data_IF_377037107371
#
_entry.id   IF_377037107371
#
_cell.length_a   1.000
_cell.length_b   1.000
_cell.length_c   1.000
_cell.angle_alpha   90.00
_cell.angle_beta   90.00
_cell.angle_gamma   90.00
#
_symmetry.space_group_name_H-M   'P 1'
#
loop_
_entity.id
_entity.type
_entity.pdbx_description
1 polymer ?
#
# COMPACT_ATOMS: atom_id res chain seq x y z
N UNK A 1 14.51 48.08 16.22
CA UNK A 1 13.67 47.53 17.26
C UNK A 1 12.26 48.16 16.73
N UNK A 2 12.28 48.49 16.11
CA UNK A 2 10.32 48.93 15.39
C UNK A 2 9.95 48.32 13.98
N UNK A 3 9.32 47.19 13.67
CA UNK A 3 8.72 46.87 13.37
C UNK A 3 7.40 45.25 13.86
N UNK A 4 7.58 44.92 14.76
CA UNK A 4 6.47 44.05 15.31
C UNK A 4 5.36 44.68 15.68
N UNK A 5 5.06 46.05 16.00
CA UNK A 5 3.85 46.51 16.97
C UNK A 5 2.53 46.56 15.87
N UNK A 6 2.54 46.84 14.54
CA UNK A 6 1.60 47.26 13.94
C UNK A 6 1.13 46.15 12.58
N UNK A 7 1.62 44.46 12.89
CA UNK A 7 1.04 43.25 12.19
C UNK A 7 -0.32 42.88 13.60
N UNK A 8 0.06 43.27 14.54
CA UNK A 8 -1.31 42.85 15.78
C UNK A 8 -2.58 43.64 15.62
N UNK A 9 -2.49 44.61 14.99
CA UNK A 9 -3.24 46.09 15.05
C UNK A 9 -4.36 45.55 13.97
N UNK A 10 -3.54 44.95 12.67
CA UNK A 10 -4.23 44.37 11.52
C UNK A 10 -5.03 43.27 11.65
N UNK A 11 -4.80 42.81 12.96
CA UNK A 11 -5.08 41.28 12.59
C UNK A 11 -6.44 40.97 14.00
N UNK A 12 -6.29 42.16 14.69
CA UNK A 12 -7.82 42.30 15.88
C UNK A 12 -8.73 43.24 15.27
N UNK A 13 -8.26 44.09 14.17
CA UNK A 13 -9.84 44.85 13.43
C UNK A 13 -10.00 44.35 12.46
N UNK A 14 -10.12 43.34 11.83
CA UNK A 14 -11.24 42.19 10.83
C UNK A 14 -12.09 41.36 11.42
N UNK A 15 -12.02 41.47 12.99
CA UNK A 15 -13.28 41.13 13.95
C UNK A 15 -14.33 41.85 14.00
N UNK A 16 -14.31 42.78 13.43
CA UNK A 16 -15.55 44.04 14.23
C UNK A 16 -16.45 44.05 12.47
N UNK A 17 -16.16 43.75 11.63
CA UNK A 17 -17.04 43.84 10.17
C UNK A 17 -18.57 43.17 10.55
N UNK A 18 -19.77 43.82 10.55
CA UNK A 18 -21.04 42.87 11.21
C UNK A 18 -21.31 41.68 9.90
N UNK A 19 -21.01 40.45 10.60
CA UNK A 19 -22.03 39.82 10.36
C UNK A 19 -23.20 40.03 10.34
N UNK A 20 -24.11 40.39 9.61
CA UNK A 20 -25.54 40.20 10.17
C UNK A 20 -25.64 38.74 10.74
N UNK A 21 -25.98 38.82 12.01
CA UNK A 21 -26.54 37.55 12.46
C UNK A 21 -27.70 37.08 12.01
N UNK A 22 -27.56 36.03 11.00
CA UNK A 22 -28.49 35.44 10.85
C UNK A 22 -28.91 34.17 12.13
N UNK A 23 -29.75 34.16 12.79
CA UNK A 23 -30.17 33.73 13.63
C UNK A 23 -29.90 32.06 13.03
N UNK A 24 -29.09 31.62 14.25
CA UNK A 24 -29.09 29.86 13.49
C UNK A 24 -30.51 29.44 13.05
N UNK A 25 -30.50 29.18 11.86
CA UNK A 25 -31.85 28.24 11.61
C UNK A 25 -32.32 26.67 12.54
N UNK A 26 -33.14 26.48 12.57
CA UNK A 26 -33.29 25.26 13.24
C UNK A 26 -32.31 24.37 12.49
N UNK A 27 -31.17 23.28 13.80
CA UNK A 27 -30.51 22.55 12.90
C UNK A 27 -31.45 21.53 12.44
N UNK A 28 -32.34 21.20 11.38
CA UNK A 28 -33.02 20.20 10.99
C UNK A 28 -32.50 18.73 10.93
N UNK A 29 -33.04 18.34 12.40
CA UNK A 29 -32.06 16.91 12.77
C UNK A 29 -32.51 15.58 11.96
N UNK A 30 -33.44 15.60 10.92
CA UNK A 30 -33.24 14.75 9.82
C UNK A 30 -32.56 15.07 8.78
N UNK A 31 -31.86 15.79 8.49
CA UNK A 31 -30.83 16.46 7.60
C UNK A 31 -29.40 15.80 8.33
N UNK A 32 -29.17 16.57 9.57
CA UNK A 32 -28.31 15.93 10.37
C UNK A 32 -27.78 14.50 10.52
N UNK A 33 -28.92 13.89 11.09
CA UNK A 33 -28.92 12.48 10.85
C UNK A 33 -28.52 11.81 9.25
N UNK A 34 -28.96 12.53 8.41
CA UNK A 34 -28.39 11.81 7.14
C UNK A 34 -27.00 12.08 6.93
N UNK A 35 -26.71 13.27 7.37
CA UNK A 35 -25.19 13.29 6.68
C UNK A 35 -24.09 12.52 7.69
N UNK A 36 -24.66 12.21 9.07
CA UNK A 36 -23.90 11.24 9.69
C UNK A 36 -23.69 10.12 9.04
N UNK A 37 -25.67 9.11 8.83
CA UNK A 37 -25.02 8.66 8.09
C UNK A 37 -24.37 7.87 6.85
N UNK A 38 -24.14 9.15 6.30
CA UNK A 38 -23.62 9.44 4.84
C UNK A 38 -22.07 9.06 4.73
N UNK A 39 -21.62 9.90 6.32
CA UNK A 39 -20.35 10.01 6.41
C UNK A 39 -19.50 8.35 7.11
N UNK A 40 -20.71 7.66 7.93
CA UNK A 40 -20.38 5.75 8.51
C UNK A 40 -20.22 5.57 7.16
N UNK A 41 -20.64 5.34 6.21
CA UNK A 41 -20.83 4.70 4.64
C UNK A 41 -19.34 5.22 4.68
N UNK A 42 -18.90 5.86 4.25
CA UNK A 42 -17.57 6.46 3.89
C UNK A 42 -16.40 5.77 4.54
N UNK A 43 -16.98 5.78 5.87
CA UNK A 43 -15.72 5.32 6.52
C UNK A 43 -15.70 3.58 6.70
N UNK A 44 -17.07 2.95 6.45
CA UNK A 44 -17.23 1.73 6.14
C UNK A 44 -16.64 1.72 4.64
N UNK A 45 -16.50 1.92 3.32
CA UNK A 45 -15.80 1.92 2.62
C UNK A 45 -14.41 1.71 2.39
N UNK A 46 -14.07 2.93 3.56
CA UNK A 46 -12.74 3.00 3.71
C UNK A 46 -12.10 1.67 4.51
N UNK A 47 -12.88 1.84 5.76
CA UNK A 47 -12.45 0.48 5.97
C UNK A 47 -12.13 -0.91 5.25
N UNK A 48 -13.36 -1.51 4.79
CA UNK A 48 -13.40 -2.80 3.75
C UNK A 48 -12.18 -2.71 2.53
N UNK A 49 -11.92 -1.40 2.20
CA UNK A 49 -10.76 -1.27 0.95
C UNK A 49 -9.54 -1.52 1.31
N UNK A 50 -9.03 -1.21 2.79
CA UNK A 50 -8.07 -1.69 3.77
C UNK A 50 -7.97 -2.81 3.96
N UNK A 51 -9.23 -3.72 4.55
CA UNK A 51 -9.09 -5.16 4.82
C UNK A 51 -8.90 -5.74 3.55
N UNK A 52 -9.49 -5.31 2.29
CA UNK A 52 -9.09 -6.19 1.01
C UNK A 52 -7.67 -5.77 0.79
N UNK A 53 -7.08 -4.68 0.61
CA UNK A 53 -5.79 -4.51 0.89
C UNK A 53 -4.60 -5.46 1.61
N UNK A 54 -5.48 -5.65 3.06
CA UNK A 54 -4.41 -6.43 4.26
C UNK A 54 -4.33 -8.15 3.35
N UNK A 55 -5.80 -8.12 3.28
CA UNK A 55 -5.74 -9.83 2.83
C UNK A 55 -4.50 -10.00 1.52
N UNK A 56 -4.91 -9.13 0.26
CA UNK A 56 -3.90 -8.87 -0.85
C UNK A 56 -2.40 -9.15 -0.19
N UNK A 57 -2.38 -8.27 0.45
CA UNK A 57 -0.56 -8.47 1.34
C UNK A 57 -0.15 -9.41 2.10
N UNK A 58 -1.08 -10.22 2.72
CA UNK A 58 -1.29 -11.33 3.20
C UNK A 58 -0.94 -12.78 2.46
N UNK A 59 -1.24 -12.57 1.52
CA UNK A 59 -1.23 -13.74 0.21
C UNK A 59 -0.03 -13.08 -0.90
N UNK A 60 0.50 -12.12 -0.52
CA UNK A 60 1.60 -11.85 -1.67
C UNK A 60 0.64 -11.30 -2.98
N UNK A 61 -0.12 -11.49 -3.44
CA UNK A 61 -0.65 -10.33 -3.87
C UNK A 61 -0.24 -9.07 -4.64
N UNK A 62 -0.19 -8.46 -6.00
CA UNK A 62 0.14 -7.37 -5.97
C UNK A 62 -0.94 -6.29 -6.32
N UNK A 63 -0.93 -5.16 -5.85
CA UNK A 63 -2.24 -4.61 -5.54
C UNK A 63 -1.55 -3.04 -6.19
N UNK A 64 -2.60 -2.82 -6.85
CA UNK A 64 -2.30 -1.17 -7.92
C UNK A 64 -3.68 -0.48 -7.55
N UNK A 65 -3.14 0.93 -7.92
CA UNK A 65 -4.21 1.98 -7.95
C UNK A 65 -5.87 1.34 -8.25
N UNK A 66 -5.87 0.52 -9.58
CA UNK A 66 -7.33 0.06 -10.37
C UNK A 66 -8.07 -0.68 -9.29
N UNK A 67 -7.22 -1.63 -8.45
CA UNK A 67 -7.52 -2.21 -7.53
C UNK A 67 -8.41 -1.40 -6.19
N UNK A 68 -7.76 -0.44 -5.85
CA UNK A 68 -8.44 0.35 -4.90
C UNK A 68 -9.86 0.74 -5.38
N UNK A 69 -9.83 1.51 -6.75
CA UNK A 69 -11.03 1.60 -7.31
C UNK A 69 -11.74 0.99 -7.29
N UNK A 70 -11.54 -0.42 -7.99
CA UNK A 70 -12.41 -1.93 -7.96
C UNK A 70 -13.17 -1.64 -6.61
N UNK A 71 -12.53 -1.93 -5.35
CA UNK A 71 -12.94 -2.50 -4.11
C UNK A 71 -13.82 -1.74 -3.58
N UNK A 72 -13.35 -0.43 -4.03
CA UNK A 72 -14.53 0.82 -3.15
C UNK A 72 -15.62 0.86 -4.43
N UNK A 73 -15.45 1.50 -5.11
CA UNK A 73 -16.77 1.26 -6.01
C UNK A 73 -17.65 0.13 -5.97
N UNK A 74 -17.16 -1.33 -5.61
CA UNK A 74 -18.38 -2.59 -5.36
C UNK A 74 -18.99 -2.35 -4.18
N UNK A 75 -17.98 -1.91 -3.32
CA UNK A 75 -18.58 -2.16 -1.96
C UNK A 75 -19.81 -0.33 -1.43
N UNK A 76 -19.36 0.50 -2.38
CA UNK A 76 -20.47 1.61 -2.06
C UNK A 76 -21.60 1.25 -2.99
N UNK A 77 -21.42 0.59 -3.97
CA UNK A 77 -22.98 -0.06 -4.66
C UNK A 77 -23.55 -0.83 -3.88
N UNK A 78 -22.94 -2.02 -2.85
CA UNK A 78 -23.52 -2.68 -2.09
C UNK A 78 -24.14 -1.83 -0.96
N UNK A 79 -23.66 -0.86 -0.33
CA UNK A 79 -24.20 0.55 0.72
C UNK A 79 -25.06 0.92 -0.04
N UNK A 80 -25.54 0.82 -0.98
CA UNK A 80 -26.17 1.77 -1.87
C UNK A 80 -25.77 3.42 -1.21
N UNK A 81 -24.31 3.82 -1.17
CA UNK A 81 -23.54 4.96 -0.87
C UNK A 81 -23.71 5.61 -2.29
N UNK A 82 -24.60 6.43 -2.74
CA UNK A 82 -24.35 7.69 -3.96
C UNK A 82 -23.49 8.78 -3.77
N UNK A 83 -22.60 8.74 -5.23
CA UNK A 83 -21.53 10.00 -4.92
C UNK A 83 -19.91 9.84 -4.52
N UNK A 84 -19.87 8.38 -4.07
CA UNK A 84 -18.48 8.21 -4.33
C UNK A 84 -17.58 7.46 -5.56
N UNK A 85 -16.78 8.48 -6.30
CA UNK A 85 -16.09 8.21 -7.42
C UNK A 85 -15.05 7.64 -7.33
N UNK A 86 -14.02 7.06 -6.37
CA UNK A 86 -13.09 6.88 -6.20
C UNK A 86 -11.95 7.67 -6.79
N UNK A 87 -12.06 8.98 -6.92
CA UNK A 87 -10.90 9.77 -7.66
C UNK A 87 -9.90 9.66 -7.36
N UNK A 88 -8.88 10.94 -8.15
CA UNK A 88 -7.37 10.41 -7.69
C UNK A 88 -7.07 10.73 -6.21
N UNK A 89 -7.98 11.90 -6.06
CA UNK A 89 -8.22 13.06 -4.88
C UNK A 89 -8.72 12.09 -3.47
N UNK A 90 -9.14 11.28 -3.79
CA UNK A 90 -10.33 9.96 -2.74
C UNK A 90 -8.80 9.02 -2.56
N UNK A 91 -8.11 8.70 -3.51
CA UNK A 91 -7.30 7.68 -3.17
C UNK A 91 -5.76 7.45 -3.06
N UNK A 92 -5.53 9.38 -3.35
CA UNK A 92 -4.41 9.96 -2.49
C UNK A 92 -4.61 9.89 -1.09
N UNK A 93 -5.79 10.51 -0.51
CA UNK A 93 -6.00 10.08 0.30
C UNK A 93 -6.11 9.24 1.10
N UNK A 94 -6.88 8.18 0.83
CA UNK A 94 -6.47 6.89 1.27
C UNK A 94 -5.15 5.99 1.54
N UNK A 95 -4.18 6.67 0.58
CA UNK A 95 -2.81 5.78 0.31
C UNK A 95 -2.65 6.69 1.58
N UNK A 96 -2.41 7.91 2.34
CA UNK A 96 -2.22 8.76 3.05
C UNK A 96 -2.22 8.34 4.30
N UNK A 97 -3.39 8.09 4.88
CA UNK A 97 -4.22 7.74 6.09
C UNK A 97 -3.79 6.44 6.26
N UNK A 98 -3.66 5.82 5.36
CA UNK A 98 -3.16 4.38 5.64
C UNK A 98 -2.07 3.92 5.49
N UNK A 99 -0.95 5.27 5.26
CA UNK A 99 0.60 5.03 5.26
C UNK A 99 0.58 3.63 3.69
N UNK A 100 0.47 3.68 2.68
CA UNK A 100 0.46 2.86 1.55
C UNK A 100 1.30 4.01 0.41
N UNK A 101 2.26 3.17 0.05
CA UNK A 101 3.01 3.79 -1.23
C UNK A 101 3.51 2.38 -2.04
N UNK A 102 3.91 3.12 -3.60
CA UNK A 102 4.30 2.08 -4.12
C UNK A 102 5.62 1.76 -4.36
N UNK A 103 5.88 0.10 -4.14
CA UNK A 103 7.65 0.18 -3.86
C UNK A 103 7.70 -1.17 -5.06
N UNK A 104 9.07 -1.70 -5.43
CA UNK A 104 9.50 -2.92 -5.73
C UNK A 104 9.54 -3.64 -5.14
N UNK A 105 9.04 -5.08 -5.98
CA UNK A 105 9.00 -5.98 -5.65
C UNK A 105 10.03 -6.65 -5.84
N UNK A 106 10.67 -6.87 -4.22
CA UNK A 106 11.92 -7.44 -4.27
C UNK A 106 12.40 -8.92 -3.99
N UNK A 107 11.58 -9.79 -3.75
CA UNK A 107 11.62 -10.88 -3.59
C UNK A 107 10.17 -11.52 -4.21
N UNK A 108 10.26 -13.02 -5.27
CA UNK A 108 9.00 -13.35 -5.68
C UNK A 108 8.90 -14.57 -4.88
N UNK A 109 7.42 -14.87 -4.55
CA UNK A 109 7.16 -16.94 -4.01
C UNK A 109 6.58 -17.07 -5.15
N UNK A 110 6.91 -18.32 -5.47
CA UNK A 110 6.39 -18.84 -6.25
C UNK A 110 5.55 -20.15 -4.89
N UNK A 111 4.45 -20.61 -5.88
CA UNK A 111 3.72 -21.50 -4.89
C UNK A 111 4.42 -22.67 -3.78
N UNK A 112 5.27 -23.43 -4.61
CA UNK A 112 6.40 -24.46 -4.26
C UNK A 112 6.67 -23.69 -3.14
N UNK A 113 7.48 -22.35 -2.94
CA UNK A 113 8.28 -21.89 -2.05
C UNK A 113 7.57 -21.24 -0.59
N UNK A 114 6.33 -21.42 -0.86
CA UNK A 114 5.07 -21.09 0.00
C UNK A 114 4.65 -22.08 0.19
N UNK A 115 4.40 -23.47 -0.20
CA UNK A 115 4.28 -24.90 0.34
C UNK A 115 5.57 -25.63 1.51
N UNK A 116 6.94 -25.22 0.80
CA UNK A 116 7.76 -26.08 1.60
C UNK A 116 9.09 -24.98 1.98
N UNK A 117 8.69 -24.17 2.58
CA UNK A 117 9.48 -22.77 3.23
C UNK A 117 10.13 -23.74 4.42
N UNK A 118 9.65 -24.62 5.34
CA UNK A 118 10.80 -25.26 6.42
C UNK A 118 12.04 -26.09 5.32
N UNK A 119 11.82 -27.10 4.62
CA UNK A 119 11.91 -27.52 4.05
C UNK A 119 13.49 -27.23 2.81
N UNK A 120 12.60 -26.33 2.68
CA UNK A 120 14.38 -25.11 2.05
C UNK A 120 14.69 -24.61 2.78
N UNK A 121 14.30 -24.09 3.65
CA UNK A 121 15.04 -23.59 5.15
C UNK A 121 16.30 -24.33 5.86
N UNK A 122 15.57 -25.81 5.77
CA UNK A 122 16.70 -26.93 6.36
C UNK A 122 17.72 -27.32 5.34
N UNK A 123 17.34 -27.43 4.10
CA UNK A 123 17.91 -27.43 3.07
C UNK A 123 19.43 -26.83 3.17
N UNK A 124 18.72 -25.31 2.89
CA UNK A 124 19.89 -24.10 2.79
C UNK A 124 20.80 -24.40 3.98
N UNK A 125 20.75 -24.42 5.22
CA UNK A 125 21.82 -24.74 6.61
C UNK A 125 22.32 -25.64 6.29
N UNK A 126 21.71 -27.07 5.74
CA UNK A 126 22.68 -28.03 5.71
C UNK A 126 23.26 -27.85 4.74
N UNK A 127 23.13 -27.33 3.52
CA UNK A 127 23.83 -27.14 2.21
C UNK A 127 25.23 -25.87 2.59
N UNK A 128 24.98 -24.77 3.46
CA UNK A 128 25.90 -23.88 4.02
C UNK A 128 27.40 -24.61 4.92
N UNK A 129 26.62 -25.75 5.66
CA UNK A 129 27.46 -26.29 6.70
C UNK A 129 28.25 -27.51 6.03
N UNK A 130 28.17 -28.41 5.31
CA UNK A 130 28.44 -29.11 4.05
C UNK A 130 29.60 -28.24 3.35
N UNK A 131 29.01 -27.21 2.48
CA UNK A 131 29.91 -26.55 1.74
C UNK A 131 31.22 -25.92 2.69
N UNK A 132 30.92 -25.19 3.78
CA UNK A 132 32.22 -24.81 4.24
C UNK A 132 32.96 -26.21 4.99
N UNK A 133 32.13 -27.35 5.12
CA UNK A 133 33.24 -28.37 5.57
C UNK A 133 34.56 -28.60 4.34
N UNK A 134 33.77 -28.78 2.59
CA UNK A 134 34.67 -28.89 1.81
C UNK A 134 35.30 -27.31 1.65
N UNK A 135 35.14 -26.54 1.67
CA UNK A 135 35.80 -25.22 1.15
C UNK A 135 36.94 -25.15 2.45
N UNK A 136 36.78 -25.86 3.39
CA UNK A 136 38.07 -25.79 4.16
C UNK A 136 39.25 -26.56 4.03
N UNK A 137 39.19 -27.43 3.15
CA UNK A 137 40.12 -27.88 1.89
C UNK A 137 41.03 -27.16 1.12
N UNK A 138 41.05 -26.01 0.67
CA UNK A 138 41.21 -24.87 -0.45
C UNK A 138 41.81 -23.62 0.42
N UNK A 139 42.30 -23.23 -0.32
CA UNK A 139 42.77 -21.81 -0.61
C UNK A 139 41.33 -21.29 -0.75
N UNK A 140 41.54 -19.67 0.05
CA UNK A 140 40.25 -18.58 -0.59
C UNK A 140 40.76 -18.22 -2.31
N UNK A 141 41.54 -18.00 -2.62
CA UNK A 141 42.04 -18.18 -4.21
C UNK A 141 41.55 -19.76 -4.73
N UNK A 142 41.13 -20.85 -4.36
CA UNK A 142 40.76 -21.64 -5.13
C UNK A 142 39.74 -21.92 -5.11
N UNK A 143 38.48 -21.22 -4.36
CA UNK A 143 37.56 -21.01 -4.19
C UNK A 143 36.85 -20.33 -5.21
N UNK A 144 36.33 -20.77 -6.23
CA UNK A 144 35.68 -20.08 -7.50
C UNK A 144 34.11 -19.93 -7.40
N UNK A 145 33.47 -18.20 -7.34
CA UNK A 145 31.93 -17.91 -7.16
C UNK A 145 31.82 -18.27 -8.76
N UNK A 146 30.54 -18.97 -8.97
CA UNK A 146 30.08 -18.73 -10.84
C UNK A 146 29.02 -18.52 -10.41
N UNK A 147 28.05 -17.99 -11.09
CA UNK A 147 26.64 -17.73 -10.80
C UNK A 147 25.99 -17.26 -12.22
N UNK A 148 24.61 -17.91 -12.40
CA UNK A 148 23.69 -17.32 -13.64
C UNK A 148 23.13 -15.24 -13.26
N UNK A 149 22.69 -14.77 -14.39
CA UNK A 149 21.74 -13.62 -13.76
C UNK A 149 21.04 -14.09 -15.27
N UNK A 150 19.69 -13.81 -14.48
CA UNK A 150 18.80 -13.64 -15.39
C UNK A 150 18.34 -12.35 -15.75
N UNK A 151 18.18 -12.07 -17.15
CA UNK A 151 18.25 -10.79 -17.88
C UNK A 151 16.73 -10.85 -18.64
N UNK A 152 16.01 -10.25 -18.18
CA UNK A 152 14.48 -9.63 -18.44
C UNK A 152 14.74 -9.20 -20.05
N UNK A 153 14.02 -9.81 -20.76
CA UNK A 153 14.27 -8.99 -22.38
C UNK A 153 12.90 -8.32 -22.58
N UNK A 154 11.87 -8.11 -21.69
CA UNK A 154 10.72 -7.29 -21.95
C UNK A 154 10.43 -6.10 -20.82
N UNK A 155 10.50 -4.68 -20.33
CA UNK A 155 10.24 -4.25 -19.31
C UNK A 155 8.59 -4.33 -18.98
N UNK A 156 8.48 -5.00 -17.56
CA UNK A 156 7.73 -5.30 -17.12
C UNK A 156 7.54 -4.23 -15.70
N UNK A 157 5.93 -3.93 -15.14
CA UNK A 157 5.95 -3.08 -13.99
C UNK A 157 5.93 -4.32 -13.14
N UNK A 158 7.43 -4.16 -11.99
CA UNK A 158 7.24 -5.10 -11.13
C UNK A 158 7.07 -4.44 -9.68
N UNK A 159 6.07 -2.77 -9.51
CA UNK A 159 6.01 -2.71 -7.90
C UNK A 159 4.53 -2.55 -8.01
N UNK A 160 4.60 -2.97 -6.72
CA UNK A 160 3.01 -3.06 -5.89
C UNK A 160 2.83 -1.90 -4.89
N UNK A 161 1.82 -1.40 -4.70
CA UNK A 161 1.33 -0.76 -3.23
C UNK A 161 1.58 -1.83 -1.92
N UNK A 162 2.01 -0.99 -0.96
CA UNK A 162 2.68 -1.58 -0.07
C UNK A 162 2.43 -0.71 1.25
N UNK A 163 2.89 -1.27 2.37
CA UNK A 163 3.30 -0.43 3.66
C UNK A 163 4.32 0.55 3.74
N UNK A 164 4.42 1.71 3.54
CA UNK A 164 5.39 2.62 3.98
C UNK A 164 6.65 2.43 4.84
N UNK A 165 7.67 2.10 4.69
CA UNK A 165 8.88 1.86 5.28
C UNK A 165 9.33 -0.08 5.12
N UNK A 166 8.29 -0.94 4.40
CA UNK A 166 8.64 -1.48 4.63
C UNK A 166 10.38 -2.07 3.84
N UNK A 167 11.01 -2.83 4.33
CA UNK A 167 12.18 -3.13 3.96
C UNK A 167 12.10 -4.26 2.89
N UNK A 168 11.48 -5.60 3.11
CA UNK A 168 11.46 -6.14 1.68
C UNK A 168 9.99 -6.44 1.20
N UNK A 169 9.40 -6.26 -0.23
CA UNK A 169 8.14 -6.11 -0.70
C UNK A 169 8.05 -7.96 -1.46
N UNK A 170 7.05 -8.82 -0.54
CA UNK A 170 7.19 -9.89 -1.60
C UNK A 170 6.28 -9.95 -2.43
N UNK A 171 6.00 -10.11 -3.33
CA UNK A 171 5.34 -10.79 -4.50
C UNK A 171 5.02 -12.31 -5.12
N UNK A 172 3.74 -12.82 -5.42
CA UNK A 172 3.90 -13.86 -6.12
C UNK A 172 3.46 -14.14 -7.23
N UNK A 173 4.46 -15.29 -7.96
CA UNK A 173 4.51 -15.56 -9.50
C UNK A 173 2.98 -16.19 -9.68
N UNK A 174 2.40 -15.40 -10.61
CA UNK A 174 1.57 -16.20 -11.50
C UNK A 174 2.13 -17.10 -12.60
N UNK A 175 1.62 -18.90 -12.34
CA UNK A 175 1.80 -19.79 -13.21
C UNK A 175 2.15 -19.31 -14.51
N UNK A 176 1.54 -18.37 -15.44
CA UNK A 176 1.78 -17.98 -16.28
C UNK A 176 3.16 -17.96 -16.62
N UNK A 177 3.89 -16.85 -15.58
CA UNK A 177 5.05 -16.24 -15.96
C UNK A 177 6.26 -16.71 -15.99
N UNK A 178 6.06 -18.08 -15.11
CA UNK A 178 7.31 -19.33 -14.98
C UNK A 178 7.14 -20.00 -16.80
N UNK A 179 5.83 -19.96 -16.79
CA UNK A 179 5.65 -20.50 -18.67
C UNK A 179 6.64 -20.16 -19.90
N UNK A 180 6.80 -18.30 -19.30
CA UNK A 180 7.37 -17.83 -20.39
C UNK A 180 8.89 -17.40 -20.17
N UNK A 181 9.76 -17.74 -18.99
CA UNK A 181 10.73 -17.59 -18.23
C UNK A 181 11.89 -19.00 -18.54
N UNK A 182 10.90 -19.71 -18.54
CA UNK A 182 11.64 -21.52 -18.40
C UNK A 182 11.46 -21.91 -20.22
N UNK A 183 11.51 -21.18 -20.72
CA UNK A 183 11.79 -21.96 -22.57
C UNK A 183 12.87 -21.29 -23.33
#
# INVERSE_FOLDING_TARGET
MIHFHNVLKVLFKLSSNKISRNSPSPINNDEHKQVIQKNQKFDDVDIYVYDRFQHARHNFLSVHDVDFRRWSLKNAHQLHLKGLQASEGWLWNFKVRHSICSQRITKLLTKKVIENQEEINESAKYFVLETGKITEGYSPNQVLNTDQIGIELEPHNNRTLTHGGEKSTWGSVSDWILSTVLK
#
